data_IF_087534513815
#
_entry.id   IF_087534513815
#
_cell.length_a   1.000
_cell.length_b   1.000
_cell.length_c   1.000
_cell.angle_alpha   90.00
_cell.angle_beta   90.00
_cell.angle_gamma   90.00
#
_symmetry.space_group_name_H-M   'P 1'
#
loop_
_entity.id
_entity.type
_entity.pdbx_description
1 polymer ?
#
# COMPACT_ATOMS: atom_id res chain seq x y z
N UNK A 1 -1.89 -10.57 -28.02
CA UNK A 1 -0.88 -11.17 -26.89
C UNK A 1 -1.24 -9.97 -25.38
N UNK A 2 -2.17 -10.60 -24.78
CA UNK A 2 -2.98 -9.71 -23.65
C UNK A 2 -2.17 -9.90 -23.00
N UNK A 3 -1.40 -8.42 -22.89
CA UNK A 3 -0.48 -7.76 -21.60
C UNK A 3 -1.31 -8.23 -20.19
N UNK A 4 -0.91 -9.01 -19.56
CA UNK A 4 -1.40 -9.80 -18.11
C UNK A 4 -0.95 -8.66 -17.21
N UNK A 5 -2.16 -7.57 -17.09
CA UNK A 5 -1.82 -6.54 -16.16
C UNK A 5 -1.88 -6.65 -14.44
N UNK A 6 -0.71 -7.34 -14.45
CA UNK A 6 -0.40 -7.59 -12.89
C UNK A 6 -0.41 -6.40 -12.09
N UNK A 7 -1.26 -5.16 -12.03
CA UNK A 7 -1.62 -4.34 -11.17
C UNK A 7 -2.03 -4.27 -10.14
N UNK A 8 -2.00 -3.53 -8.94
CA UNK A 8 -2.81 -3.38 -8.18
C UNK A 8 -1.72 -2.83 -7.41
N UNK A 9 -2.76 -2.28 -6.02
CA UNK A 9 -2.42 -0.71 -5.22
C UNK A 9 -2.19 -1.08 -3.54
N UNK A 10 -0.80 -0.64 -3.13
CA UNK A 10 -0.31 -0.44 -2.51
C UNK A 10 -0.50 0.51 -1.21
N UNK A 11 -0.80 0.25 0.11
CA UNK A 11 -1.10 1.28 1.25
C UNK A 11 0.32 1.49 1.91
N UNK A 12 0.94 2.31 1.73
CA UNK A 12 2.57 2.56 2.31
C UNK A 12 2.24 3.28 3.84
N UNK A 13 2.69 3.59 4.45
CA UNK A 13 2.86 4.27 5.93
C UNK A 13 4.36 4.62 6.16
N UNK A 14 4.27 6.09 6.59
CA UNK A 14 5.72 6.46 7.38
C UNK A 14 6.55 5.59 8.01
N UNK A 15 6.92 5.02 8.40
CA UNK A 15 7.79 3.84 9.56
C UNK A 15 9.10 3.99 9.16
N UNK A 16 9.53 3.13 10.53
CA UNK A 16 10.89 2.81 10.82
C UNK A 16 11.34 1.41 9.26
N UNK A 17 12.22 1.25 9.59
CA UNK A 17 13.30 0.41 8.67
C UNK A 17 13.72 -1.16 9.35
N UNK A 18 13.79 -0.71 10.65
CA UNK A 18 14.42 -2.08 11.61
C UNK A 18 13.56 -3.02 12.14
N UNK A 19 14.03 -3.98 12.51
CA UNK A 19 13.48 -5.18 13.13
C UNK A 19 12.14 -4.58 13.82
N UNK A 20 11.81 -4.15 14.39
CA UNK A 20 10.88 -3.72 15.13
C UNK A 20 10.31 -2.30 14.81
N UNK A 21 11.19 -1.42 14.71
CA UNK A 21 10.59 -0.04 14.24
C UNK A 21 9.43 -0.40 12.64
N UNK A 22 9.76 -1.12 12.21
CA UNK A 22 8.99 -1.02 10.86
C UNK A 22 7.36 -1.26 10.87
N UNK A 23 7.00 -1.65 12.11
CA UNK A 23 6.16 -1.92 12.50
C UNK A 23 4.97 -0.29 13.20
N UNK A 24 6.09 0.51 13.31
CA UNK A 24 5.70 1.64 14.13
C UNK A 24 5.61 3.13 13.22
N UNK A 25 4.77 3.53 13.24
CA UNK A 25 4.70 5.04 12.06
C UNK A 25 5.82 6.07 13.14
N UNK A 26 6.96 6.70 12.03
CA UNK A 26 7.89 7.25 12.13
C UNK A 26 7.34 8.81 11.89
N UNK A 27 7.00 10.07 12.75
CA UNK A 27 6.87 10.97 12.57
C UNK A 27 8.11 12.22 11.72
N UNK A 28 7.57 12.50 10.67
CA UNK A 28 8.48 13.41 8.98
C UNK A 28 8.00 14.56 9.40
N UNK A 29 8.91 15.77 8.87
CA UNK A 29 8.81 16.78 8.05
C UNK A 29 9.24 16.66 6.50
N UNK A 30 9.76 15.35 5.80
CA UNK A 30 10.29 15.13 4.77
C UNK A 30 10.03 13.95 3.94
N UNK A 31 10.60 13.52 3.14
CA UNK A 31 10.20 12.16 2.45
C UNK A 31 11.29 11.60 3.10
N UNK A 32 10.74 9.87 3.31
CA UNK A 32 11.34 8.97 3.44
C UNK A 32 10.81 7.79 4.02
N UNK A 33 11.80 6.72 4.25
CA UNK A 33 11.43 5.34 4.17
C UNK A 33 10.16 4.83 4.61
N UNK A 34 9.43 4.02 4.00
CA UNK A 34 7.70 4.02 4.19
C UNK A 34 8.05 2.15 3.53
N UNK A 35 6.70 2.06 4.48
CA UNK A 35 6.21 0.61 4.58
C UNK A 35 4.80 0.12 4.49
N UNK A 36 4.70 -1.17 4.32
CA UNK A 36 2.91 -1.41 4.83
C UNK A 36 3.07 -1.32 6.07
N UNK A 37 2.30 -0.95 6.74
CA UNK A 37 2.53 -0.98 8.33
C UNK A 37 1.86 -2.32 8.90
N UNK A 38 0.88 -3.26 8.39
CA UNK A 38 0.81 -3.94 8.33
C UNK A 38 0.98 -5.21 7.54
N UNK A 39 1.72 -6.46 8.33
CA UNK A 39 2.25 -7.29 6.84
C UNK A 39 0.86 -7.83 6.28
N UNK A 40 1.17 -7.85 4.70
CA UNK A 40 0.17 -8.49 3.81
C UNK A 40 0.32 -10.10 3.99
N UNK A 41 -0.82 -10.91 3.33
CA UNK A 41 -0.83 -12.15 3.22
C UNK A 41 -0.44 -12.55 2.23
N UNK A 42 0.36 -13.84 1.77
CA UNK A 42 0.73 -14.57 0.83
C UNK A 42 0.92 -15.93 1.28
N UNK A 43 0.54 -16.82 -0.39
CA UNK A 43 0.71 -18.09 -0.11
C UNK A 43 1.73 -18.79 1.37
N UNK A 44 3.05 -18.10 1.07
CA UNK A 44 4.45 -18.26 1.95
C UNK A 44 4.75 -17.69 2.88
N UNK A 45 3.26 -16.77 3.40
CA UNK A 45 3.15 -16.70 4.83
C UNK A 45 3.42 -14.46 5.00
N UNK A 46 3.25 -14.01 6.09
CA UNK A 46 3.20 -12.88 6.03
C UNK A 46 4.42 -12.06 5.24
N UNK A 47 4.13 -10.72 4.70
CA UNK A 47 4.82 -9.99 4.10
C UNK A 47 5.06 -8.97 4.26
N UNK A 48 6.41 -7.98 4.32
CA UNK A 48 6.12 -6.68 4.49
C UNK A 48 6.66 -5.68 3.21
N UNK A 49 5.74 -4.52 2.51
CA UNK A 49 6.92 -4.02 1.36
C UNK A 49 7.57 -2.74 1.61
N UNK A 50 8.30 -2.21 1.30
CA UNK A 50 9.11 -0.87 1.25
C UNK A 50 9.34 -0.46 0.54
N UNK A 51 9.53 1.38 0.57
CA UNK A 51 10.22 2.32 -0.40
C UNK A 51 10.72 3.15 0.42
N UNK A 52 12.20 2.94 0.06
CA UNK A 52 13.44 3.79 0.78
C UNK A 52 13.89 4.83 -0.26
N UNK A 53 14.18 6.06 0.08
CA UNK A 53 14.43 7.29 -0.97
C UNK A 53 16.27 6.80 -1.64
N UNK A 54 16.16 6.83 -2.77
CA UNK A 54 17.16 6.59 -3.37
C UNK A 54 18.32 7.56 -4.29
N UNK A 55 17.68 8.47 -4.28
CA UNK A 55 17.75 9.66 -5.34
C UNK A 55 17.12 10.68 -5.09
N UNK A 56 16.90 11.79 -5.64
CA UNK A 56 15.64 12.95 -6.24
C UNK A 56 14.42 12.26 -6.38
N UNK A 57 14.41 11.34 -7.65
CA UNK A 57 13.03 10.87 -8.22
C UNK A 57 13.50 9.40 -7.44
N UNK A 58 13.72 8.93 -7.33
CA UNK A 58 14.29 7.35 -7.12
C UNK A 58 14.05 7.00 -6.35
N UNK A 59 13.28 5.80 -5.83
CA UNK A 59 12.77 4.87 -4.26
C UNK A 59 13.28 3.31 -4.48
N UNK A 60 13.92 2.69 -3.71
CA UNK A 60 14.44 1.39 -3.92
C UNK A 60 13.25 0.92 -3.10
N UNK A 61 12.62 -0.15 -3.91
CA UNK A 61 11.59 -1.09 -3.30
C UNK A 61 12.27 -2.61 -2.96
N UNK A 62 12.03 -2.42 -1.75
CA UNK A 62 12.30 -4.20 -1.21
C UNK A 62 11.20 -4.66 -0.31
N UNK A 63 11.43 -6.11 -0.10
CA UNK A 63 10.17 -6.61 0.50
C UNK A 63 11.35 -7.51 1.82
N UNK A 64 10.52 -7.83 3.03
CA UNK A 64 10.55 -8.75 4.16
C UNK A 64 9.68 -9.33 4.77
N UNK A 65 10.29 -10.41 5.53
CA UNK A 65 9.54 -11.16 6.11
C UNK A 65 9.14 -10.28 7.48
N UNK A 66 8.78 -10.63 8.50
CA UNK A 66 8.45 -10.29 9.86
C UNK A 66 9.83 -10.10 10.54
N UNK A 67 10.29 -9.53 11.12
CA UNK A 67 11.62 -9.52 11.67
C UNK A 67 12.87 -10.34 11.13
N UNK A 68 13.09 -10.03 9.60
CA UNK A 68 14.08 -10.59 8.81
C UNK A 68 14.35 -9.62 7.63
N UNK A 69 15.86 -9.69 7.29
CA UNK A 69 16.52 -8.75 6.15
C UNK A 69 15.46 -8.09 5.03
N UNK A 70 15.82 -7.29 4.98
CA UNK A 70 15.07 -6.68 3.61
C UNK A 70 15.77 -6.77 2.41
N UNK A 71 15.27 -7.66 1.50
CA UNK A 71 15.04 -7.60 0.24
C UNK A 71 14.89 -6.84 -0.69
N UNK A 72 16.02 -6.60 -1.31
CA UNK A 72 15.42 -5.51 -2.34
C UNK A 72 14.78 -6.16 -3.19
N UNK A 73 14.06 -5.64 -4.46
CA UNK A 73 13.05 -5.99 -5.45
C UNK A 73 13.53 -5.25 -6.97
N UNK A 74 13.48 -3.94 -6.11
CA UNK A 74 13.55 -3.03 -7.42
C UNK A 74 13.34 -1.70 -7.62
N UNK A 75 13.31 -0.94 -8.46
CA UNK A 75 13.42 0.55 -8.35
C UNK A 75 12.32 1.57 -8.63
N UNK A 76 11.37 2.42 -8.04
CA UNK A 76 10.80 3.39 -8.58
C UNK A 76 11.11 4.48 -8.63
N UNK A 77 10.89 5.05 -9.87
CA UNK A 77 11.50 6.28 -10.35
C UNK A 77 10.26 7.41 -10.54
N UNK A 78 9.91 8.50 -9.81
CA UNK A 78 8.81 9.17 -9.83
C UNK A 78 9.06 10.33 -10.81
N UNK A 79 8.38 10.04 -11.90
CA UNK A 79 8.36 11.41 -13.23
C UNK A 79 7.54 12.49 -12.65
N UNK A 80 7.68 13.71 -12.85
CA UNK A 80 6.83 15.03 -12.87
C UNK A 80 5.58 14.88 -14.13
N UNK A 81 5.20 13.62 -14.67
CA UNK A 81 4.40 13.78 -16.08
C UNK A 81 2.75 13.66 -14.78
N UNK A 82 2.00 14.71 -15.70
CA UNK A 82 0.67 14.64 -15.07
C UNK A 82 -0.01 13.71 -15.77
N UNK A 83 -0.30 12.66 -14.69
CA UNK A 83 -1.21 11.45 -14.63
C UNK A 83 -2.44 11.84 -14.44
N UNK A 84 -3.57 11.63 -14.82
CA UNK A 84 -4.91 12.07 -14.24
C UNK A 84 -4.93 11.40 -13.01
N UNK A 85 -5.77 12.06 -12.32
CA UNK A 85 -5.65 11.35 -10.30
C UNK A 85 -5.79 10.38 -10.19
N UNK A 86 -5.29 9.39 -9.88
CA UNK A 86 -5.18 8.17 -9.91
C UNK A 86 -6.39 7.97 -8.74
N UNK A 87 -7.62 6.86 -8.72
CA UNK A 87 -7.94 6.44 -7.48
C UNK A 87 -7.32 5.31 -7.14
N UNK A 88 -7.22 4.99 -5.88
CA UNK A 88 -6.63 3.55 -5.52
C UNK A 88 -7.55 2.76 -5.03
N UNK A 89 -7.64 1.80 -4.87
CA UNK A 89 -8.26 0.83 -3.77
C UNK A 89 -7.33 -0.17 -3.33
N UNK A 90 -6.65 0.16 -2.75
CA UNK A 90 -5.26 -0.72 -2.02
C UNK A 90 -5.72 -1.60 -1.04
N UNK A 91 -7.40 -2.39 -0.45
CA UNK A 91 -7.59 -2.98 0.33
C UNK A 91 -8.67 -4.24 -0.60
N UNK A 92 -9.12 -3.41 -1.62
CA UNK A 92 -9.96 -4.65 -2.62
C UNK A 92 -9.41 -5.05 -3.84
N UNK A 93 -8.37 -4.05 -4.08
CA UNK A 93 -7.40 -4.62 -5.43
C UNK A 93 -5.86 -4.22 -4.92
N UNK A 94 -5.43 -5.03 -4.67
CA UNK A 94 -3.85 -5.40 -4.14
C UNK A 94 -3.45 -5.85 -5.28
N UNK A 95 -2.10 -5.97 -5.34
CA UNK A 95 -1.31 -6.59 -6.85
C UNK A 95 -1.09 -7.65 -6.16
N UNK A 96 -1.12 -8.88 -7.51
CA UNK A 96 -1.56 -10.32 -7.77
C UNK A 96 -0.34 -10.98 -6.63
N UNK A 97 -0.87 -11.84 -5.51
CA UNK A 97 -0.33 -12.63 -4.59
C UNK A 97 -0.03 -11.84 -3.36
N UNK A 98 -0.63 -10.77 -3.52
CA UNK A 98 -0.93 -10.32 -1.97
C UNK A 98 -2.35 -10.04 -1.64
N UNK A 99 -2.64 -10.50 -0.15
CA UNK A 99 -3.49 -10.32 -0.01
C UNK A 99 -3.51 -9.32 1.57
N UNK A 100 -4.93 -8.91 1.97
CA UNK A 100 -4.61 -8.01 3.12
C UNK A 100 -5.16 -9.41 4.12
N UNK A 101 -4.78 -9.34 5.74
CA UNK A 101 -5.47 -10.24 6.74
C UNK A 101 -7.00 -9.41 6.58
N UNK A 102 -7.76 -10.65 6.74
CA UNK A 102 -9.41 -10.17 7.02
C UNK A 102 -9.59 -9.39 8.31
N UNK A 103 -9.28 -8.95 8.92
CA UNK A 103 -9.15 -8.38 10.30
C UNK A 103 -8.48 -7.17 10.10
N UNK A 104 -7.36 -7.23 9.08
CA UNK A 104 -6.94 -5.51 8.52
C UNK A 104 -7.89 -5.05 7.51
N UNK A 105 -8.11 -5.49 6.81
CA UNK A 105 -9.14 -5.79 5.48
C UNK A 105 -10.66 -4.81 6.33
N UNK A 106 -11.48 -5.69 7.30
CA UNK A 106 -12.33 -5.10 8.29
C UNK A 106 -12.25 -4.16 8.64
N UNK A 107 -11.16 -3.43 9.22
CA UNK A 107 -11.14 -2.23 9.80
C UNK A 107 -10.21 -1.10 8.73
N UNK A 108 -10.32 -1.34 7.88
CA UNK A 108 -9.87 -0.39 6.67
C UNK A 108 -11.38 -0.09 5.57
N UNK A 109 -11.81 -0.91 5.17
CA UNK A 109 -12.95 -1.01 4.21
C UNK A 109 -13.84 0.42 4.61
N UNK A 110 -14.34 0.33 5.62
CA UNK A 110 -15.25 1.78 6.16
C UNK A 110 -14.87 2.94 5.59
N UNK A 111 -13.53 3.51 5.84
CA UNK A 111 -12.99 4.38 6.12
C UNK A 111 -12.71 4.96 4.17
N UNK A 112 -12.53 3.42 3.43
CA UNK A 112 -12.15 3.54 1.76
C UNK A 112 -13.78 3.77 0.96
N UNK A 113 -14.75 2.93 1.82
CA UNK A 113 -15.97 3.62 1.45
C UNK A 113 -16.26 4.78 1.54
N UNK A 114 -15.69 5.49 2.90
CA UNK A 114 -16.24 7.06 3.16
C UNK A 114 -15.43 7.67 1.51
N UNK A 115 -14.32 7.11 1.76
CA UNK A 115 -13.43 8.21 0.91
C UNK A 115 -14.12 7.77 -0.93
N UNK A 116 -14.66 6.93 -1.62
CA UNK A 116 -14.87 6.57 -2.49
C UNK A 116 -16.15 7.68 -2.97
N UNK A 117 -17.02 7.89 -1.49
CA UNK A 117 -18.15 8.68 -1.53
C UNK A 117 -18.47 10.18 -1.86
N UNK A 118 -16.88 10.38 -0.99
CA UNK A 118 -16.42 11.53 -0.97
C UNK A 118 -16.29 12.17 -2.50
N UNK A 119 -14.86 11.16 -3.34
CA UNK A 119 -14.80 11.63 -4.36
C UNK A 119 -15.75 10.87 -5.57
N UNK A 120 -17.05 11.03 -5.30
CA UNK A 120 -18.30 10.95 -6.29
C UNK A 120 -17.83 9.26 -6.47
N UNK A 121 -17.47 8.20 -6.33
CA UNK A 121 -16.99 7.19 -7.01
C UNK A 121 -18.10 6.11 -5.77
N UNK A 122 -19.17 6.47 -5.52
CA UNK A 122 -19.87 5.48 -5.05
C UNK A 122 -20.88 5.21 -6.02
N UNK A 123 -21.01 3.69 -6.08
CA UNK A 123 -22.15 3.67 -7.33
C UNK A 123 -23.79 3.89 -6.38
N UNK A 124 -24.74 3.98 -7.02
CA UNK A 124 -25.71 4.06 -6.53
C UNK A 124 -26.93 3.23 -5.47
N UNK A 125 -25.90 2.55 -5.22
CA UNK A 125 -26.82 1.37 -4.92
C UNK A 125 -25.95 0.60 -3.45
N UNK A 126 -25.62 2.28 -2.54
CA UNK A 126 -24.97 2.06 -0.97
C UNK A 126 -26.01 1.87 -0.36
N UNK A 127 -26.72 1.20 0.77
CA UNK A 127 -27.93 1.50 1.42
C UNK A 127 -27.33 2.40 2.36
N UNK A 128 -28.40 3.50 2.43
CA UNK A 128 -28.04 4.44 3.30
C UNK A 128 -28.13 4.03 4.57
N UNK A 129 -27.37 4.09 5.30
CA UNK A 129 -27.48 3.30 7.16
C UNK A 129 -28.92 4.53 7.34
N UNK A 130 -30.10 3.43 7.87
CA UNK A 130 -30.76 3.75 8.89
C UNK A 130 -30.21 4.09 9.95
N UNK A 131 -30.81 5.67 10.31
CA UNK A 131 -30.89 6.87 11.86
C UNK A 131 -32.12 5.72 12.19
#
# INVERSE_FOLDING_TARGET
MGENNFGGDLLLAGTGDGMVSRHLLVPRRSEGTCSTLLPMRTPTGPLLVRLRPAGSEDWEIAWSRPGGAWHRVGTLTVTDEPVPEPHFEPVDSPPHGLEHYPVAALLRRPSYAQARRQAGLAEADDPVPME
#
